data_IF_614683836732
#
_entry.id   IF_614683836732
#
_cell.length_a   1.000
_cell.length_b   1.000
_cell.length_c   1.000
_cell.angle_alpha   90.00
_cell.angle_beta   90.00
_cell.angle_gamma   90.00
#
_symmetry.space_group_name_H-M   'P 1'
#
loop_
_entity.id
_entity.type
_entity.pdbx_description
1 polymer ?
#
# COMPACT_ATOMS: atom_id res chain seq x y z
N UNK A 1 -6.78 21.37 7.06
CA UNK A 1 -6.92 19.32 6.67
C UNK A 1 -8.23 19.05 5.44
N UNK A 2 -7.34 19.72 4.48
CA UNK A 2 -8.37 19.69 3.16
C UNK A 2 -7.73 19.07 1.94
N UNK A 3 -6.30 18.71 1.79
CA UNK A 3 -5.56 18.96 0.41
C UNK A 3 -5.13 17.61 -0.27
N UNK A 4 -4.76 16.72 0.11
CA UNK A 4 -4.38 15.86 -0.50
C UNK A 4 -5.60 14.70 -1.03
N UNK A 5 -6.73 14.44 -0.08
CA UNK A 5 -8.56 14.12 -0.79
C UNK A 5 -9.09 14.82 -1.01
N UNK A 6 -8.67 15.73 -1.82
CA UNK A 6 -9.37 16.51 -3.14
C UNK A 6 -8.98 16.27 -4.27
N UNK A 7 -7.82 16.37 -4.44
CA UNK A 7 -7.13 15.74 -5.53
C UNK A 7 -6.96 14.43 -5.96
N UNK A 8 -6.94 13.40 -5.61
CA UNK A 8 -7.22 12.18 -5.88
C UNK A 8 -8.99 12.10 -6.44
N UNK A 9 -9.81 12.70 -5.58
CA UNK A 9 -11.29 12.79 -5.98
C UNK A 9 -11.70 13.50 -7.43
N UNK A 10 -10.67 14.41 -7.35
CA UNK A 10 -10.62 16.02 -8.61
C UNK A 10 -10.59 15.37 -9.99
N UNK A 11 -9.49 14.28 -9.72
CA UNK A 11 -8.77 13.63 -10.94
C UNK A 11 -10.02 12.55 -11.36
N UNK A 12 -10.52 11.82 -10.73
CA UNK A 12 -11.57 10.87 -11.08
C UNK A 12 -13.01 11.53 -11.23
N UNK A 13 -12.93 12.40 -11.00
CA UNK A 13 -14.39 13.04 -11.14
C UNK A 13 -14.29 13.52 -12.48
N UNK A 14 -13.32 13.35 -13.76
CA UNK A 14 -13.38 13.61 -14.88
C UNK A 14 -13.99 13.17 -15.91
N UNK A 15 -13.78 11.81 -15.59
CA UNK A 15 -13.94 10.68 -16.46
C UNK A 15 -15.42 9.91 -16.39
N UNK A 16 -16.52 10.26 -16.70
CA UNK A 16 -17.64 9.60 -16.31
C UNK A 16 -18.19 9.17 -17.60
N UNK A 17 -17.68 7.97 -18.05
CA UNK A 17 -18.93 7.03 -18.83
C UNK A 17 -18.66 6.12 -18.19
N UNK A 18 -19.62 4.68 -18.28
CA UNK A 18 -19.79 4.16 -16.83
C UNK A 18 -18.98 2.82 -16.32
N UNK A 19 -17.93 2.69 -16.97
CA UNK A 19 -16.46 2.33 -16.08
C UNK A 19 -15.95 2.92 -15.56
N UNK A 20 -15.20 4.55 -15.59
CA UNK A 20 -15.41 5.50 -14.17
C UNK A 20 -15.33 5.38 -12.87
N UNK A 21 -17.02 5.22 -13.14
CA UNK A 21 -17.45 5.12 -11.71
C UNK A 21 -16.91 4.04 -10.83
N UNK A 22 -17.03 2.52 -11.11
CA UNK A 22 -16.19 1.57 -10.45
C UNK A 22 -15.08 1.49 -10.02
N UNK A 23 -14.26 2.64 -10.84
CA UNK A 23 -12.53 2.75 -10.90
C UNK A 23 -12.31 3.79 -9.63
N UNK A 24 -13.44 4.64 -9.57
CA UNK A 24 -13.54 5.43 -8.45
C UNK A 24 -13.61 5.21 -7.14
N UNK A 25 -14.96 4.14 -7.44
CA UNK A 25 -14.74 3.30 -6.00
C UNK A 25 -14.35 2.38 -5.53
N UNK A 26 -13.38 2.03 -6.30
CA UNK A 26 -12.06 1.11 -5.98
C UNK A 26 -10.73 1.52 -5.78
N UNK A 27 -10.71 2.99 -6.33
CA UNK A 27 -9.38 3.23 -5.78
C UNK A 27 -9.90 4.47 -4.16
N UNK A 28 -11.27 4.42 -3.84
CA UNK A 28 -11.73 5.38 -2.97
C UNK A 28 -11.57 4.18 -1.51
N UNK A 29 -11.94 2.59 -1.92
CA UNK A 29 -12.07 1.90 -0.75
C UNK A 29 -10.31 1.59 -0.64
N UNK A 30 -9.81 1.39 -1.50
CA UNK A 30 -8.00 0.79 -1.68
C UNK A 30 -7.57 2.22 -0.76
N UNK A 31 -7.69 3.15 -0.97
CA UNK A 31 -7.05 4.66 0.13
C UNK A 31 -7.59 4.48 1.47
N UNK A 32 -9.10 4.43 1.77
CA UNK A 32 -9.94 4.05 3.10
C UNK A 32 -8.90 2.96 3.79
N UNK A 33 -8.52 1.76 3.42
CA UNK A 33 -8.17 0.75 3.91
C UNK A 33 -6.92 1.14 4.23
N UNK A 34 -5.81 1.65 2.98
CA UNK A 34 -4.66 1.78 3.24
C UNK A 34 -4.26 2.59 4.51
N UNK A 35 -5.12 4.00 4.60
CA UNK A 35 -5.08 5.28 5.80
C UNK A 35 -5.59 4.24 6.84
N UNK A 36 -6.68 3.75 7.30
CA UNK A 36 -7.06 2.60 8.11
C UNK A 36 -5.77 1.60 8.98
N UNK A 37 -5.49 0.93 7.98
CA UNK A 37 -4.39 -0.19 8.19
C UNK A 37 -3.20 0.60 8.64
N UNK A 38 -2.54 2.04 8.05
CA UNK A 38 -1.28 2.37 8.55
C UNK A 38 -1.82 3.04 9.85
N UNK A 39 -2.88 3.68 10.37
CA UNK A 39 -3.12 4.00 11.66
C UNK A 39 -2.91 2.61 12.93
N UNK A 40 -3.33 1.74 12.24
CA UNK A 40 -3.39 0.69 13.11
C UNK A 40 -1.94 0.00 13.25
N UNK A 41 -0.94 0.13 12.32
CA UNK A 41 0.26 0.13 12.47
C UNK A 41 1.22 0.91 13.19
N UNK A 42 0.58 1.68 13.60
CA UNK A 42 1.41 3.53 14.17
C UNK A 42 0.49 3.26 15.56
N UNK A 43 -0.63 2.96 15.91
CA UNK A 43 -0.90 2.88 17.39
C UNK A 43 -0.37 1.60 18.12
N UNK A 44 0.40 2.47 19.43
CA UNK A 44 1.57 1.62 20.31
C UNK A 44 0.94 0.69 20.88
N UNK A 45 -0.57 0.63 21.14
CA UNK A 45 -1.54 0.00 21.85
C UNK A 45 -1.77 -1.47 20.75
N UNK A 46 -1.60 -1.54 19.80
CA UNK A 46 -2.06 -2.99 19.50
C UNK A 46 -0.08 -3.60 19.35
N UNK A 47 -0.57 -4.90 19.63
CA UNK A 47 0.26 -5.98 19.91
C UNK A 47 1.26 -5.58 18.56
N UNK A 48 3.09 -5.97 18.76
CA UNK A 48 3.63 -6.16 17.44
C UNK A 48 3.38 -7.26 16.19
N UNK A 49 2.97 -8.45 16.28
CA UNK A 49 2.05 -8.95 15.53
C UNK A 49 1.22 -8.38 14.59
N UNK A 50 0.00 -7.87 15.19
CA UNK A 50 -1.02 -6.92 14.90
C UNK A 50 -0.86 -6.07 13.98
N UNK A 51 0.85 -5.32 14.61
CA UNK A 51 1.39 -3.62 14.24
C UNK A 51 2.09 -4.35 12.46
N UNK A 52 2.81 -5.68 12.68
CA UNK A 52 3.55 -5.75 11.15
C UNK A 52 2.54 -5.72 10.24
N UNK A 53 1.54 -7.00 10.21
CA UNK A 53 0.04 -7.38 9.55
C UNK A 53 -0.27 -5.86 9.11
N UNK A 54 -0.42 -4.74 9.93
CA UNK A 54 -1.18 -3.70 9.73
C UNK A 54 -0.35 -2.93 8.78
N UNK A 55 0.80 -3.02 8.99
CA UNK A 55 2.17 -2.42 7.76
C UNK A 55 1.96 -3.24 6.51
N UNK A 56 1.72 -4.19 6.74
CA UNK A 56 1.65 -5.34 4.85
C UNK A 56 0.55 -4.82 4.60
N UNK A 57 -0.42 -4.65 5.29
CA UNK A 57 -2.36 -4.65 4.88
C UNK A 57 -2.84 -2.90 4.55
N UNK A 58 -1.39 -2.20 4.80
CA UNK A 58 -1.21 -1.16 4.23
C UNK A 58 -0.69 -0.98 2.84
N UNK A 59 0.38 -1.47 2.82
CA UNK A 59 1.31 -1.58 1.70
C UNK A 59 0.76 -2.00 0.74
N UNK A 60 -0.08 -3.59 0.74
CA UNK A 60 -0.78 -3.51 -0.39
C UNK A 60 -2.14 -3.06 -0.64
N UNK A 61 -2.59 -2.10 -0.09
CA UNK A 61 -3.62 -1.29 -0.06
C UNK A 61 -2.98 -0.20 -1.63
N UNK A 62 -1.89 0.80 -0.82
CA UNK A 62 -1.08 1.36 -1.50
C UNK A 62 -0.56 0.80 -2.94
N UNK A 63 -0.11 -0.17 -2.78
CA UNK A 63 0.27 -0.81 -4.46
C UNK A 63 -1.47 -0.82 -5.24
N UNK A 64 -2.05 -1.39 -4.42
CA UNK A 64 -3.42 -1.86 -5.56
C UNK A 64 -4.06 -0.51 -5.99
N UNK A 65 -3.98 1.10 -5.10
CA UNK A 65 -4.40 2.21 -5.28
C UNK A 65 -3.39 2.34 -6.84
N UNK A 66 -1.95 2.24 -6.74
CA UNK A 66 -1.37 2.53 -7.39
C UNK A 66 -1.30 1.45 -8.57
N UNK A 67 -0.94 0.57 -9.06
CA UNK A 67 -1.65 -0.22 -10.30
C UNK A 67 -3.98 0.02 -10.78
N UNK A 68 -4.02 0.64 -9.92
CA UNK A 68 -5.37 0.71 -10.59
C UNK A 68 -5.54 1.94 -11.46
N UNK A 69 -4.43 2.99 -11.18
CA UNK A 69 -4.01 3.97 -12.02
C UNK A 69 -3.97 3.41 -13.74
N UNK A 70 -3.75 2.24 -13.57
CA UNK A 70 -3.66 1.20 -15.07
C UNK A 70 -4.80 0.03 -15.55
N UNK A 71 -5.29 0.37 -14.81
CA UNK A 71 -6.86 -0.08 -14.73
C UNK A 71 -6.20 -1.93 -14.16
N UNK A 72 -5.52 -2.29 -13.50
CA UNK A 72 -5.23 -3.05 -12.88
C UNK A 72 -5.53 -3.81 -11.96
N UNK A 73 -5.98 -5.16 -11.14
CA UNK A 73 -5.93 -5.04 -9.66
C UNK A 73 -5.09 -6.32 -9.33
N UNK A 74 -4.46 -6.17 -8.32
CA UNK A 74 -3.57 -7.21 -7.47
C UNK A 74 -4.47 -8.59 -6.80
N UNK A 75 -5.52 -8.21 -6.34
CA UNK A 75 -6.13 -9.19 -5.91
C UNK A 75 -5.86 -9.80 -4.48
N UNK A 76 -4.59 -10.44 -4.66
CA UNK A 76 -3.65 -11.65 -3.54
C UNK A 76 -2.55 -11.07 -3.75
N UNK A 77 -1.79 -11.18 -2.71
CA UNK A 77 -0.57 -11.01 -2.51
C UNK A 77 0.58 -12.10 -3.61
N UNK A 78 0.10 -12.82 -3.69
CA UNK A 78 0.68 -14.02 -4.43
C UNK A 78 0.57 -13.17 -6.46
N UNK A 79 0.22 -12.40 -6.14
CA UNK A 79 -0.23 -11.44 -7.85
C UNK A 79 0.64 -10.35 -8.18
N UNK A 80 1.18 -9.99 -7.35
CA UNK A 80 1.52 -8.60 -7.02
C UNK A 80 2.65 -8.38 -7.72
N UNK A 81 3.44 -9.18 -7.94
CA UNK A 81 4.38 -9.70 -8.82
C UNK A 81 4.09 -9.45 -10.36
N UNK A 82 3.10 -10.24 -10.86
CA UNK A 82 2.73 -10.29 -12.31
C UNK A 82 1.97 -8.97 -12.50
N UNK A 83 1.36 -8.07 -11.65
CA UNK A 83 0.56 -7.34 -11.62
C UNK A 83 1.47 -6.02 -11.63
N UNK A 84 2.73 -5.71 -10.91
CA UNK A 84 3.62 -4.49 -10.92
C UNK A 84 4.28 -4.80 -11.70
N UNK A 85 4.77 -5.50 -12.48
CA UNK A 85 5.35 -5.36 -13.49
C UNK A 85 4.42 -5.50 -14.99
N UNK A 86 3.01 -5.25 -14.72
CA UNK A 86 2.37 -5.01 -15.80
C UNK A 86 2.08 -3.40 -16.24
N UNK A 87 2.39 -2.46 -14.60
CA UNK A 87 2.10 -1.70 -14.37
C UNK A 87 2.98 -0.78 -15.43
N UNK A 88 2.54 0.24 -16.18
CA UNK A 88 3.76 1.40 -16.91
C UNK A 88 3.95 2.48 -15.65
N UNK A 89 3.24 2.59 -14.76
CA UNK A 89 3.30 4.12 -14.04
C UNK A 89 4.44 3.72 -12.60
N UNK A 90 4.57 2.19 -12.50
CA UNK A 90 5.66 1.99 -11.74
C UNK A 90 7.03 1.85 -12.30
N UNK A 91 7.21 1.37 -13.81
CA UNK A 91 8.52 1.56 -14.18
C UNK A 91 9.67 1.79 -14.02
N UNK A 92 10.57 1.69 -13.64
CA UNK A 92 12.23 2.37 -13.05
C UNK A 92 11.67 1.89 -11.36
N UNK A 93 10.70 1.50 -10.83
CA UNK A 93 10.61 1.48 -9.00
C UNK A 93 9.99 -0.01 -9.42
N UNK A 94 9.50 -0.94 -10.24
CA UNK A 94 9.15 -2.79 -10.36
C UNK A 94 9.96 -3.11 -9.24
N UNK A 95 11.42 -3.21 -9.56
CA UNK A 95 11.92 -3.80 -8.53
C UNK A 95 12.10 -3.63 -7.02
N UNK A 96 12.39 -2.43 -6.69
CA UNK A 96 12.06 -1.69 -4.98
C UNK A 96 10.80 -1.94 -4.44
N UNK A 97 10.23 -1.83 -4.97
CA UNK A 97 8.43 -2.23 -4.74
C UNK A 97 8.51 -3.67 -4.33
N UNK A 98 8.87 -4.78 -5.54
CA UNK A 98 8.47 -5.67 -5.09
C UNK A 98 9.17 -6.37 -4.01
N UNK A 99 10.47 -6.33 -4.43
CA UNK A 99 11.34 -6.64 -3.13
C UNK A 99 11.08 -6.26 -1.86
N UNK A 100 10.72 -4.83 -1.60
CA UNK A 100 10.11 -4.57 -0.48
C UNK A 100 8.86 -5.37 0.26
N UNK A 101 8.25 -5.51 -0.93
CA UNK A 101 6.45 -6.05 -0.45
C UNK A 101 6.86 -7.19 -0.42
N UNK A 102 7.65 -8.06 -0.71
CA UNK A 102 7.85 -9.54 -0.12
C UNK A 102 8.97 -9.60 0.89
N UNK A 103 9.37 -8.85 1.30
CA UNK A 103 10.47 -8.44 2.10
C UNK A 103 9.62 -8.46 3.67
N UNK A 104 8.49 -7.97 3.56
CA UNK A 104 7.70 -7.50 4.64
C UNK A 104 6.90 -8.50 4.61
N UNK A 105 6.28 -8.80 3.50
CA UNK A 105 5.23 -10.55 4.18
C UNK A 105 6.44 -11.66 4.43
N UNK A 106 7.64 -11.51 3.86
CA UNK A 106 8.37 -12.36 5.22
C UNK A 106 8.25 -12.17 6.43
N UNK A 107 8.80 -11.01 6.64
CA UNK A 107 8.78 -10.40 8.06
C UNK A 107 7.24 -10.86 8.57
N UNK A 108 6.15 -10.84 7.75
CA UNK A 108 4.80 -10.96 8.39
C UNK A 108 4.64 -12.58 9.17
N UNK A 109 5.12 -13.30 7.84
CA UNK A 109 5.39 -14.88 8.11
C UNK A 109 6.10 -15.05 9.39
N UNK A 110 6.68 -14.88 9.78
CA UNK A 110 7.76 -15.30 10.43
C UNK A 110 7.89 -14.43 11.85
N UNK A 111 6.78 -13.64 11.97
CA UNK A 111 6.63 -12.84 13.10
C UNK A 111 5.13 -13.89 13.58
N UNK A 112 4.34 -14.94 12.67
CA UNK A 112 3.72 -15.70 13.08
C UNK A 112 3.99 -17.09 13.09
N UNK A 113 4.56 -17.29 12.82
CA UNK A 113 5.56 -18.58 12.63
C UNK A 113 6.68 -18.70 13.59
N UNK A 114 7.32 -17.93 14.08
CA UNK A 114 8.81 -17.50 14.56
C UNK A 114 8.63 -17.31 16.13
N UNK A 115 9.48 -17.93 16.72
CA UNK A 115 9.63 -18.31 18.58
C UNK A 115 9.97 -16.99 19.26
N UNK A 116 9.92 -15.78 18.72
CA UNK A 116 10.23 -14.54 19.34
C UNK A 116 9.71 -13.13 18.63
N UNK A 117 8.68 -12.86 19.19
CA UNK A 117 7.99 -11.78 19.72
C UNK A 117 8.77 -10.26 20.03
N UNK A 118 9.73 -10.03 19.43
CA UNK A 118 10.70 -8.58 19.11
C UNK A 118 10.71 -7.18 18.51
N UNK A 119 10.20 -6.47 19.02
CA UNK A 119 10.64 -4.62 18.51
C UNK A 119 11.50 -5.02 17.24
N UNK A 120 12.52 -5.56 16.94
CA UNK A 120 13.52 -5.34 15.90
C UNK A 120 13.13 -5.95 14.35
N UNK A 121 11.57 -6.67 14.21
CA UNK A 121 10.96 -6.72 13.23
C UNK A 121 10.27 -5.86 12.88
N UNK A 122 9.67 -5.00 13.95
CA UNK A 122 8.48 -4.58 14.12
C UNK A 122 9.66 -3.07 13.29
N UNK A 123 10.57 -2.58 13.61
CA UNK A 123 11.42 -1.41 13.31
C UNK A 123 11.64 -1.88 11.71
N UNK A 124 11.62 -2.67 11.42
CA UNK A 124 12.48 -3.17 9.83
C UNK A 124 11.28 -3.23 9.35
N UNK A 125 9.94 -3.74 9.71
CA UNK A 125 9.01 -3.92 8.96
C UNK A 125 8.64 -2.46 8.66
N UNK A 126 8.50 -1.15 9.46
CA UNK A 126 7.83 0.06 9.68
C UNK A 126 8.98 0.74 7.97
N UNK A 127 10.47 0.71 8.38
CA UNK A 127 11.36 1.23 7.77
C UNK A 127 10.33 0.71 6.20
N UNK A 128 10.37 -0.71 5.85
CA UNK A 128 10.29 -1.28 4.48
C UNK A 128 8.96 -1.14 3.76
N UNK A 129 7.81 -0.67 4.80
CA UNK A 129 6.87 0.22 4.71
C UNK A 129 7.06 1.54 4.14
N UNK A 130 7.68 2.50 4.86
CA UNK A 130 8.27 3.91 4.54
C UNK A 130 8.81 3.82 3.05
N UNK A 131 9.73 2.91 2.86
CA UNK A 131 10.32 2.76 1.49
C UNK A 131 9.27 2.23 0.69
N UNK A 132 8.40 1.47 0.65
CA UNK A 132 7.15 1.23 -0.45
C UNK A 132 6.05 2.39 -0.68
N UNK A 133 5.53 3.29 1.09
CA UNK A 133 4.69 4.24 0.94
C UNK A 133 5.06 5.51 0.27
N UNK A 134 6.82 6.18 0.27
CA UNK A 134 7.06 6.89 -0.59
C UNK A 134 7.27 6.99 -1.87
N UNK A 135 7.51 5.35 -1.98
CA UNK A 135 7.88 4.89 -3.72
C UNK A 135 6.22 5.24 -4.43
N UNK A 136 4.69 4.68 -3.79
CA UNK A 136 3.60 4.85 -4.36
C UNK A 136 3.16 5.82 -3.98
N UNK A 137 3.27 7.05 -3.38
CA UNK A 137 2.67 8.50 -3.02
C UNK A 137 3.86 9.17 -4.23
N UNK A 138 4.80 9.04 -4.20
CA UNK A 138 5.52 9.51 -5.23
C UNK A 138 4.77 9.75 -6.58
N UNK A 139 4.47 8.03 -7.10
CA UNK A 139 3.84 7.84 -8.18
C UNK A 139 2.55 8.29 -8.53
N UNK A 140 1.79 8.24 -7.05
CA UNK A 140 0.29 9.20 -7.17
C UNK A 140 0.13 10.54 -7.36
N UNK A 141 1.39 11.43 -7.06
CA UNK A 141 1.33 12.81 -6.88
C UNK A 141 0.78 13.33 -5.56
N UNK A 142 1.02 12.66 -4.36
CA UNK A 142 0.68 13.22 -3.21
C UNK A 142 1.74 13.13 -2.30
N UNK A 143 1.28 14.06 -1.16
CA UNK A 143 2.00 14.50 -0.31
C UNK A 143 2.26 13.26 0.58
N UNK A 144 3.78 12.93 0.81
CA UNK A 144 3.75 12.13 2.64
C UNK A 144 3.11 12.86 3.60
N UNK A 145 2.25 12.33 4.21
CA UNK A 145 2.01 12.55 5.43
C UNK A 145 2.85 12.42 6.26
N UNK A 146 3.02 13.07 7.28
CA UNK A 146 4.19 12.98 8.28
C UNK A 146 3.21 12.81 9.78
#
# INVERSE_FOLDING_TARGET
MTGAHSRALLRYGQQITGGGQKKMADAIVHRTKYEAFKRDAERAENSIPIRIKAYFLAAFHILELVVAEDDLHIQQPQQARAVIDSSPKVKGKTKQLLENFHQLDKIRIEEVYGAGINGKNLKKAQRIFETIEKACLEILQEEISP
#
